data_IF_204080106420
#
_entry.id   IF_204080106420
#
_cell.length_a   1.000
_cell.length_b   1.000
_cell.length_c   1.000
_cell.angle_alpha   90.00
_cell.angle_beta   90.00
_cell.angle_gamma   90.00
#
_symmetry.space_group_name_H-M   'P 1'
#
loop_
_entity.id
_entity.type
_entity.pdbx_description
1 polymer ?
#
# COMPACT_ATOMS: atom_id res chain seq x y z
N UNK A 1 -74.88 -13.40 6.72
CA UNK A 1 -73.73 -13.51 7.65
C UNK A 1 -72.47 -14.10 6.55
N UNK A 2 -71.70 -13.11 5.87
CA UNK A 2 -70.61 -13.01 5.24
C UNK A 2 -69.47 -12.53 6.49
N UNK A 3 -68.42 -13.52 6.48
CA UNK A 3 -67.05 -13.86 6.94
C UNK A 3 -66.16 -12.58 6.39
N UNK A 4 -65.59 -11.24 6.26
CA UNK A 4 -65.02 -10.47 5.44
C UNK A 4 -63.75 -10.36 6.42
N UNK A 5 -63.05 -11.47 5.81
CA UNK A 5 -61.26 -11.25 6.33
C UNK A 5 -60.72 -10.39 5.47
N UNK A 6 -60.80 -9.35 6.94
CA UNK A 6 -59.74 -8.48 6.51
C UNK A 6 -58.21 -8.55 6.29
N UNK A 7 -57.94 -8.22 5.00
CA UNK A 7 -56.99 -8.53 4.49
C UNK A 7 -56.03 -6.57 5.02
N UNK A 8 -54.98 -7.21 5.29
CA UNK A 8 -54.19 -6.14 6.14
C UNK A 8 -53.31 -5.70 4.74
N UNK A 9 -53.31 -4.49 4.31
CA UNK A 9 -51.81 -3.93 3.68
C UNK A 9 -50.36 -4.29 3.90
N UNK A 10 -49.77 -5.59 3.42
CA UNK A 10 -48.72 -5.92 3.76
C UNK A 10 -47.98 -4.60 3.79
N UNK A 11 -47.96 -3.44 4.17
CA UNK A 11 -46.52 -2.58 4.67
C UNK A 11 -45.33 -2.90 3.86
N UNK A 12 -45.13 -2.49 2.50
CA UNK A 12 -43.78 -3.12 2.24
C UNK A 12 -42.60 -2.72 2.89
N UNK A 13 -42.13 -3.69 3.45
CA UNK A 13 -40.14 -3.33 3.58
C UNK A 13 -39.67 -2.73 2.68
N UNK A 14 -39.82 -1.55 2.30
CA UNK A 14 -38.99 -1.11 1.43
C UNK A 14 -37.43 -1.05 1.99
N UNK A 15 -36.78 -2.15 1.66
CA UNK A 15 -35.18 -2.16 1.86
C UNK A 15 -34.56 -1.20 1.08
N UNK A 16 -33.70 -0.09 1.88
CA UNK A 16 -33.31 1.22 1.41
C UNK A 16 -32.16 0.65 0.46
N UNK A 17 -32.46 -0.03 -0.54
CA UNK A 17 -31.67 -0.52 -1.66
C UNK A 17 -30.71 0.81 -2.04
N UNK A 18 -29.61 0.84 -1.53
CA UNK A 18 -28.76 1.97 -2.20
C UNK A 18 -28.87 2.07 -4.09
N UNK A 19 -28.93 3.09 -4.38
CA UNK A 19 -29.26 3.19 -6.13
C UNK A 19 -28.35 2.10 -7.02
N UNK A 20 -27.21 2.18 -6.39
CA UNK A 20 -26.44 1.24 -6.81
C UNK A 20 -26.45 -0.25 -7.42
N UNK A 21 -26.94 -1.06 -6.20
CA UNK A 21 -27.67 -2.20 -6.45
C UNK A 21 -28.75 -2.14 -7.32
N UNK A 22 -29.72 -1.71 -7.59
CA UNK A 22 -30.81 -1.64 -8.47
C UNK A 22 -30.35 -1.30 -9.86
N UNK A 23 -28.99 -0.40 -9.88
CA UNK A 23 -28.12 -0.20 -11.04
C UNK A 23 -27.83 -1.69 -11.57
N UNK A 24 -27.13 -2.44 -10.98
CA UNK A 24 -26.69 -3.80 -10.98
C UNK A 24 -27.61 -4.84 -11.24
N UNK A 25 -28.79 -4.94 -10.94
CA UNK A 25 -29.87 -5.96 -10.91
C UNK A 25 -30.30 -5.89 -12.82
N UNK A 26 -30.19 -4.00 -12.68
CA UNK A 26 -30.73 -3.95 -14.26
C UNK A 26 -29.36 -3.62 -15.73
N UNK A 27 -28.50 -4.14 -15.05
CA UNK A 27 -26.80 -3.99 -16.09
C UNK A 27 -26.58 -5.01 -16.58
N UNK A 28 -27.14 -5.33 -18.01
CA UNK A 28 -26.44 -6.29 -18.63
C UNK A 28 -24.99 -6.83 -17.89
N UNK A 29 -24.76 -8.10 -17.85
CA UNK A 29 -23.85 -8.95 -17.31
C UNK A 29 -22.35 -8.73 -17.91
N UNK A 30 -22.66 -8.17 -19.18
CA UNK A 30 -21.46 -8.42 -20.18
C UNK A 30 -21.08 -6.84 -20.92
N UNK A 31 -22.04 -5.57 -20.07
CA UNK A 31 -21.64 -4.14 -20.44
C UNK A 31 -20.68 -4.16 -18.93
N UNK A 32 -19.28 -3.53 -19.26
CA UNK A 32 -18.32 -2.85 -18.37
C UNK A 32 -19.62 -1.39 -17.75
N UNK A 33 -19.35 -1.69 -16.63
CA UNK A 33 -20.05 -0.36 -15.31
C UNK A 33 -18.85 0.65 -15.97
N UNK A 34 -19.52 1.47 -16.50
CA UNK A 34 -18.68 3.41 -16.91
C UNK A 34 -18.96 3.76 -15.28
N UNK A 35 -17.76 4.07 -14.50
CA UNK A 35 -17.49 4.95 -13.48
C UNK A 35 -18.25 6.24 -13.50
N UNK A 36 -18.86 6.74 -12.35
CA UNK A 36 -19.52 8.02 -13.11
C UNK A 36 -18.24 9.08 -12.96
N UNK A 37 -18.22 9.92 -13.56
CA UNK A 37 -16.67 10.93 -13.30
C UNK A 37 -17.00 11.92 -12.35
N UNK A 38 -17.87 12.15 -11.35
CA UNK A 38 -17.93 12.51 -10.45
C UNK A 38 -17.37 12.29 -9.27
N UNK A 39 -17.45 10.62 -9.24
CA UNK A 39 -17.40 9.59 -8.28
C UNK A 39 -15.65 9.38 -8.29
N UNK A 40 -14.93 9.23 -9.41
CA UNK A 40 -13.71 9.82 -10.47
C UNK A 40 -13.01 10.84 -9.68
N UNK A 41 -13.76 12.24 -9.17
CA UNK A 41 -12.99 13.05 -8.52
C UNK A 41 -12.76 12.85 -7.30
N UNK A 42 -13.60 12.09 -6.55
CA UNK A 42 -13.65 11.84 -4.63
C UNK A 42 -12.58 10.72 -4.64
N UNK A 43 -12.56 9.50 -5.73
CA UNK A 43 -11.60 8.66 -5.64
C UNK A 43 -10.15 9.30 -5.14
N UNK A 44 -9.96 10.62 -5.57
CA UNK A 44 -8.57 10.77 -5.90
C UNK A 44 -8.34 11.44 -4.28
N UNK A 45 -9.13 12.29 -3.53
CA UNK A 45 -8.27 12.96 -2.18
C UNK A 45 -8.07 11.58 -0.94
N UNK A 46 -6.55 11.83 -0.87
CA UNK A 46 -6.32 10.98 0.16
C UNK A 46 -5.56 11.75 1.06
N UNK A 47 -5.41 12.06 2.14
CA UNK A 47 -5.28 13.01 3.32
C UNK A 47 -5.40 14.33 3.15
N UNK A 48 -7.06 14.40 2.43
CA UNK A 48 -7.31 15.82 1.43
C UNK A 48 -6.50 16.62 0.90
N UNK A 49 -5.60 15.62 -0.25
CA UNK A 49 -4.14 16.07 -1.01
C UNK A 49 -5.06 15.05 -2.34
N UNK A 50 -5.11 15.35 -3.86
CA UNK A 50 -5.67 14.96 -4.88
C UNK A 50 -4.24 13.47 -4.82
N UNK A 51 -4.58 12.72 -5.40
CA UNK A 51 -3.55 11.72 -5.70
C UNK A 51 -2.27 11.72 -6.24
N UNK A 52 -1.97 12.81 -7.27
CA UNK A 52 -0.86 13.29 -7.58
C UNK A 52 0.13 13.70 -6.78
N UNK A 53 -0.14 14.91 -5.93
CA UNK A 53 0.68 15.41 -4.77
C UNK A 53 0.55 14.36 -3.62
N UNK A 54 -0.41 13.59 -3.69
CA UNK A 54 0.23 12.09 -2.39
C UNK A 54 1.37 11.36 -2.79
N UNK A 55 1.49 11.43 -4.46
CA UNK A 55 2.23 10.33 -4.91
C UNK A 55 3.56 11.42 -4.99
N UNK A 56 3.20 12.67 -5.05
CA UNK A 56 4.58 13.36 -5.20
C UNK A 56 5.48 13.49 -3.57
N UNK A 57 4.29 13.71 -2.82
CA UNK A 57 4.98 13.27 -1.47
C UNK A 57 5.75 12.57 -0.63
N UNK A 58 4.79 11.31 -1.50
CA UNK A 58 5.65 9.89 -0.97
C UNK A 58 6.85 9.73 -1.62
N UNK A 59 7.24 10.35 -2.70
CA UNK A 59 8.29 10.64 -3.28
C UNK A 59 9.70 11.51 -2.85
N UNK A 60 9.10 12.24 -2.50
CA UNK A 60 9.71 13.23 -1.72
C UNK A 60 9.99 12.88 -0.41
N UNK A 61 10.23 11.96 -0.04
CA UNK A 61 10.39 11.11 1.38
C UNK A 61 11.40 9.75 0.82
N UNK A 62 10.35 8.67 -0.17
CA UNK A 62 11.13 7.39 -0.61
C UNK A 62 12.57 7.87 -1.07
N UNK A 63 12.61 8.97 -1.93
CA UNK A 63 14.02 9.08 -2.48
C UNK A 63 15.10 9.37 -2.17
N UNK A 64 14.98 10.81 -1.10
CA UNK A 64 15.96 11.10 0.11
C UNK A 64 16.26 9.93 0.98
N UNK A 65 15.34 9.11 1.29
CA UNK A 65 15.61 8.10 2.27
C UNK A 65 16.69 6.76 1.48
N UNK A 66 16.69 6.71 0.39
CA UNK A 66 17.57 5.22 -0.63
C UNK A 66 18.54 6.43 -0.30
N UNK A 67 18.78 7.53 -0.92
CA UNK A 67 20.04 8.20 -1.30
C UNK A 67 21.16 8.42 0.50
N UNK A 68 20.27 8.46 1.17
CA UNK A 68 20.82 8.64 2.86
C UNK A 68 21.08 7.33 3.36
N UNK A 69 20.16 5.89 2.47
CA UNK A 69 20.56 4.98 3.05
C UNK A 69 22.21 4.85 2.42
N UNK A 70 22.16 4.75 1.24
CA UNK A 70 23.81 4.43 0.93
C UNK A 70 24.74 5.41 1.05
N UNK A 71 24.46 6.79 1.72
CA UNK A 71 25.55 7.79 2.11
C UNK A 71 25.92 7.17 3.60
N UNK A 72 24.69 6.53 4.14
CA UNK A 72 25.48 5.89 5.77
C UNK A 72 26.14 4.96 5.51
N UNK A 73 25.80 4.30 4.28
CA UNK A 73 26.83 3.52 3.98
C UNK A 73 28.60 3.49 3.48
N UNK A 74 28.32 4.49 3.12
CA UNK A 74 29.67 5.42 2.62
C UNK A 74 30.10 5.94 3.51
N UNK A 75 29.47 6.80 4.70
CA UNK A 75 30.10 6.94 5.53
C UNK A 75 30.70 6.57 6.46
N UNK A 76 29.70 5.48 6.97
CA UNK A 76 29.85 4.29 8.07
C UNK A 76 31.26 3.63 7.62
N UNK A 77 31.67 3.34 6.47
CA UNK A 77 32.55 2.46 5.63
C UNK A 77 33.66 3.93 5.84
N UNK A 78 33.80 4.86 5.25
CA UNK A 78 34.90 5.29 5.31
C UNK A 78 35.21 6.36 6.56
N UNK A 79 34.72 7.02 7.71
CA UNK A 79 34.45 7.24 8.91
C UNK A 79 34.08 6.60 10.09
N UNK A 80 33.34 5.42 10.06
CA UNK A 80 33.43 5.07 11.31
C UNK A 80 31.88 5.00 12.07
N UNK A 81 31.19 3.99 12.15
CA UNK A 81 29.57 4.12 12.52
C UNK A 81 29.78 5.05 14.18
N UNK A 82 30.73 5.51 14.75
CA UNK A 82 30.05 6.37 16.02
C UNK A 82 30.54 7.55 15.08
N UNK A 83 30.82 7.99 14.30
CA UNK A 83 31.20 9.57 13.49
C UNK A 83 29.72 10.19 13.62
N UNK A 84 29.64 11.40 14.12
CA UNK A 84 28.32 12.12 13.71
C UNK A 84 27.56 12.38 11.90
N UNK A 85 28.61 12.09 11.11
CA UNK A 85 28.30 12.20 9.52
C UNK A 85 27.30 10.72 9.38
N UNK A 86 27.84 9.81 9.97
CA UNK A 86 26.89 8.25 10.02
C UNK A 86 25.86 8.15 10.58
N UNK A 87 25.72 8.63 11.69
CA UNK A 87 24.48 9.00 12.71
C UNK A 87 23.40 10.01 11.93
N UNK A 88 24.22 10.79 11.78
CA UNK A 88 23.29 12.27 11.16
C UNK A 88 22.73 11.69 9.79
N UNK A 89 23.34 10.64 8.51
CA UNK A 89 22.68 9.88 7.97
C UNK A 89 22.08 8.89 8.60
N UNK A 90 21.92 8.33 8.87
CA UNK A 90 20.90 6.85 9.12
C UNK A 90 19.74 7.20 10.04
N UNK A 91 20.38 8.15 10.54
CA UNK A 91 18.47 9.02 11.43
C UNK A 91 18.15 9.52 10.20
N UNK A 92 18.29 10.48 9.64
CA UNK A 92 17.65 11.07 8.53
C UNK A 92 17.29 10.01 7.49
N UNK A 93 18.08 8.76 6.97
CA UNK A 93 17.25 7.79 5.94
C UNK A 93 16.10 7.15 6.41
N UNK A 94 16.35 6.72 8.50
CA UNK A 94 14.96 5.94 9.07
C UNK A 94 13.90 7.00 9.61
N UNK A 95 14.15 8.18 9.55
CA UNK A 95 12.59 9.08 9.30
C UNK A 95 11.80 9.12 8.29
N UNK A 96 12.68 9.48 7.07
CA UNK A 96 11.76 9.76 5.55
C UNK A 96 11.48 8.32 5.57
N UNK A 97 12.65 7.38 5.11
CA UNK A 97 11.93 5.83 5.38
C UNK A 97 10.32 5.43 6.23
N UNK A 98 10.53 5.92 7.30
CA UNK A 98 9.22 5.70 7.57
C UNK A 98 8.03 6.93 7.82
N UNK A 99 9.01 8.12 7.26
CA UNK A 99 7.35 8.58 6.93
C UNK A 99 6.64 8.33 5.69
N UNK A 100 7.49 7.77 4.77
CA UNK A 100 7.00 6.98 2.77
C UNK A 100 6.10 6.15 3.33
N UNK A 101 6.86 4.85 4.17
CA UNK A 101 5.79 4.24 4.83
C UNK A 101 4.05 4.31 5.83
N UNK A 102 4.67 5.31 6.82
CA UNK A 102 3.38 5.60 7.28
C UNK A 102 2.45 6.00 6.70
N UNK A 103 2.64 7.24 5.63
CA UNK A 103 1.67 7.36 4.78
C UNK A 103 0.89 6.29 4.14
N UNK A 104 1.80 5.72 3.37
CA UNK A 104 1.00 4.37 2.72
C UNK A 104 0.34 3.59 3.28
N UNK A 105 0.67 3.96 4.55
CA UNK A 105 0.32 2.24 5.59
C UNK A 105 -1.30 2.52 6.27
N UNK A 106 -1.17 3.96 6.40
CA UNK A 106 -2.22 4.67 7.14
C UNK A 106 -3.44 4.64 5.69
N UNK A 107 -3.31 5.19 4.67
CA UNK A 107 -3.90 4.85 3.40
C UNK A 107 -4.80 3.89 3.50
N UNK A 108 -3.19 2.55 3.21
CA UNK A 108 -3.89 1.27 2.91
C UNK A 108 -4.98 0.96 4.16
N UNK A 109 -4.93 1.21 5.71
CA UNK A 109 -5.99 1.13 6.89
C UNK A 109 -7.15 1.45 6.75
N UNK A 110 -7.08 3.07 6.13
CA UNK A 110 -7.94 4.05 5.96
C UNK A 110 -9.15 3.16 5.03
N UNK A 111 -8.79 2.21 3.94
CA UNK A 111 -9.24 2.02 3.17
C UNK A 111 -9.52 -0.04 3.15
N UNK A 112 -8.80 -0.48 3.93
CA UNK A 112 -9.18 -1.55 4.64
C UNK A 112 -10.24 -2.45 5.17
N UNK A 113 -11.31 -2.09 4.68
CA UNK A 113 -12.85 -2.30 5.63
C UNK A 113 -12.76 -3.64 6.45
N UNK A 114 -12.71 -3.63 7.52
CA UNK A 114 -12.91 -5.24 7.89
C UNK A 114 -13.57 -5.51 8.36
N UNK A 115 -14.78 -4.92 6.79
CA UNK A 115 -16.53 -5.93 6.63
C UNK A 115 -16.14 -5.54 4.90
N UNK A 116 -15.53 -7.13 4.60
CA UNK A 116 -15.01 -7.40 3.25
C UNK A 116 -16.30 -7.40 2.31
N UNK A 117 -17.78 -7.32 2.56
CA UNK A 117 -19.16 -7.48 2.24
C UNK A 117 -19.66 -6.00 1.49
N UNK A 118 -19.04 -5.04 2.42
CA UNK A 118 -19.83 -3.40 2.15
C UNK A 118 -18.95 -2.61 1.05
N UNK A 119 -17.67 -3.17 0.86
CA UNK A 119 -16.52 -1.91 0.13
C UNK A 119 -17.23 -1.62 -1.34
N UNK A 120 -17.01 -0.84 -1.38
CA UNK A 120 -16.89 0.26 -3.20
C UNK A 120 -15.61 -0.40 -3.82
N UNK A 121 -16.16 -1.06 -4.69
CA UNK A 121 -15.29 -1.69 -5.94
C UNK A 121 -13.84 -0.74 -6.17
N UNK A 122 -14.31 1.02 -5.47
CA UNK A 122 -13.84 2.08 -5.81
C UNK A 122 -12.28 1.90 -4.81
N UNK A 123 -12.97 1.85 -3.41
CA UNK A 123 -11.86 1.83 -2.06
C UNK A 123 -11.11 0.55 -2.10
N UNK A 124 -11.15 -0.55 -3.16
CA UNK A 124 -10.39 -1.85 -3.41
C UNK A 124 -9.74 -1.49 -4.32
N UNK A 125 -9.74 -0.92 -5.22
CA UNK A 125 -8.52 -0.24 -6.35
C UNK A 125 -8.06 0.35 -6.29
N UNK A 126 -8.48 1.45 -5.18
CA UNK A 126 -7.27 2.74 -4.51
C UNK A 126 -6.19 1.64 -3.43
N UNK A 127 -6.72 0.75 -2.44
CA UNK A 127 -5.94 -0.41 -1.91
C UNK A 127 -5.05 -0.87 -2.59
N UNK A 128 -5.28 -1.21 -3.35
CA UNK A 128 -4.39 -2.16 -4.58
C UNK A 128 -3.15 -1.06 -4.78
N UNK A 129 -3.69 0.50 -5.36
CA UNK A 129 -2.53 0.73 -5.95
C UNK A 129 -1.65 1.19 -4.37
N UNK A 130 -2.23 1.74 -3.42
CA UNK A 130 -1.17 2.06 -2.24
C UNK A 130 -0.50 0.67 -1.87
N UNK A 131 -1.25 -0.31 -2.36
CA UNK A 131 -0.33 -1.96 -1.61
C UNK A 131 1.11 -1.93 -2.70
N UNK A 132 0.85 -1.88 -4.14
CA UNK A 132 1.77 -1.35 -4.89
C UNK A 132 2.54 -0.03 -4.54
N UNK A 133 2.17 0.77 -3.99
CA UNK A 133 3.11 2.10 -3.40
C UNK A 133 4.00 1.63 -2.75
N UNK A 134 3.42 0.55 -1.61
CA UNK A 134 4.57 -0.06 -0.19
C UNK A 134 5.29 -0.81 -0.82
N UNK A 135 5.04 -1.79 -1.85
CA UNK A 135 5.67 -2.54 -2.32
C UNK A 135 7.08 -1.96 -3.11
N UNK A 136 6.75 -0.84 -3.74
CA UNK A 136 7.69 0.37 -4.49
C UNK A 136 8.77 1.15 -3.39
N UNK A 137 8.51 0.63 -2.31
CA UNK A 137 8.76 1.41 -1.10
C UNK A 137 10.25 0.06 -0.33
N UNK A 138 9.48 -0.70 0.22
CA UNK A 138 9.66 -2.03 0.26
C UNK A 138 11.11 -2.74 -0.10
N UNK A 139 10.54 -3.16 -1.71
CA UNK A 139 11.70 -3.89 -2.37
C UNK A 139 13.30 -3.05 -2.68
N UNK A 140 13.25 -2.14 -2.97
CA UNK A 140 13.99 -1.13 -3.27
C UNK A 140 15.02 -1.02 -2.14
N UNK A 141 14.50 -0.81 -0.62
CA UNK A 141 15.17 -0.36 0.39
C UNK A 141 15.88 -1.60 0.72
N UNK A 142 14.96 -2.82 0.55
CA UNK A 142 15.74 -4.29 0.90
C UNK A 142 16.61 -4.57 0.47
N UNK A 143 16.77 -3.95 -1.25
CA UNK A 143 17.93 -4.21 -1.83
C UNK A 143 19.22 -3.36 -1.35
N UNK A 144 18.83 -2.39 -1.40
CA UNK A 144 20.04 -1.03 -0.81
C UNK A 144 20.41 -1.68 0.48
N UNK A 145 19.70 -2.33 1.34
CA UNK A 145 20.05 -2.50 2.77
C UNK A 145 20.91 -3.94 2.56
N UNK A 146 20.82 -4.67 1.34
CA UNK A 146 21.30 -5.96 1.76
C UNK A 146 22.75 -5.43 1.29
N UNK A 147 22.60 -4.72 0.10
CA UNK A 147 24.42 -4.76 -0.81
C UNK A 147 25.07 -3.78 0.45
N UNK A 148 24.66 -2.83 1.12
CA UNK A 148 25.08 -2.13 2.14
C UNK A 148 25.55 -3.46 3.60
N UNK A 149 24.81 -4.08 3.61
CA UNK A 149 25.28 -4.51 4.74
C UNK A 149 26.37 -6.04 4.53
N UNK A 150 26.26 -6.38 3.56
CA UNK A 150 27.75 -7.12 2.31
C UNK A 150 28.55 -6.87 2.84
N UNK A 151 29.59 -5.43 1.97
CA UNK A 151 30.49 -5.16 2.52
C UNK A 151 30.98 -4.50 3.79
N UNK A 152 30.02 -4.30 4.79
CA UNK A 152 29.84 -3.95 6.43
C UNK A 152 30.35 -5.15 6.97
N UNK A 153 29.61 -6.32 6.92
CA UNK A 153 29.76 -7.25 7.41
C UNK A 153 31.24 -7.96 7.35
N UNK A 154 31.86 -7.42 6.66
CA UNK A 154 32.90 -8.05 6.34
C UNK A 154 34.18 -7.02 7.02
N UNK A 155 34.09 -5.87 6.85
CA UNK A 155 34.51 -5.03 7.36
C UNK A 155 34.51 -4.50 9.38
N UNK A 156 33.48 -5.50 9.68
CA UNK A 156 33.85 -5.70 11.23
C UNK A 156 35.15 -6.01 11.81
N UNK A 157 35.52 -4.49 12.33
CA UNK A 157 36.86 -4.73 13.11
C UNK A 157 36.46 -4.82 14.86
N UNK A 158 35.89 -3.98 14.97
CA UNK A 158 34.57 -4.27 16.23
C UNK A 158 33.17 -4.39 16.67
N UNK A 159 33.09 -4.46 18.23
CA UNK A 159 31.74 -5.21 18.37
C UNK A 159 30.38 -4.12 18.29
N UNK A 160 31.29 -2.75 18.76
CA UNK A 160 30.39 -1.69 18.50
C UNK A 160 29.87 -1.28 17.21
N UNK A 161 30.79 -0.89 16.03
CA UNK A 161 30.57 -1.05 14.74
C UNK A 161 29.65 -2.46 14.36
N UNK A 162 29.71 -3.33 14.42
CA UNK A 162 28.97 -4.69 14.21
C UNK A 162 26.74 -4.30 14.76
N UNK A 163 27.04 -3.57 15.52
CA UNK A 163 25.40 -3.14 16.11
C UNK A 163 25.34 -2.34 14.98
N UNK A 164 25.80 -1.05 14.78
CA UNK A 164 25.35 -0.71 13.34
C UNK A 164 24.87 -0.83 12.20
N UNK A 165 25.72 -2.31 11.97
CA UNK A 165 25.46 -3.02 10.72
C UNK A 165 24.93 -3.80 10.44
N UNK A 166 24.38 -4.35 11.64
CA UNK A 166 23.39 -5.35 12.06
C UNK A 166 21.94 -4.36 11.48
N UNK A 167 21.63 -3.10 11.84
CA UNK A 167 20.38 -2.53 11.46
C UNK A 167 20.07 -2.41 9.94
N UNK A 168 21.10 -2.08 9.06
CA UNK A 168 20.97 -2.50 7.96
C UNK A 168 20.40 -4.23 7.32
N UNK A 169 21.09 -5.06 8.31
CA UNK A 169 20.74 -6.26 7.82
C UNK A 169 18.76 -6.63 8.60
N UNK A 170 18.63 -5.52 9.80
CA UNK A 170 17.41 -5.93 10.13
C UNK A 170 16.36 -5.17 9.18
N UNK A 171 16.54 -4.02 8.40
CA UNK A 171 15.94 -3.00 7.32
C UNK A 171 15.71 -4.40 6.07
N UNK A 172 17.00 -5.13 5.92
CA UNK A 172 16.76 -5.71 4.19
C UNK A 172 15.75 -7.11 5.36
N UNK A 173 15.77 -7.57 6.18
CA UNK A 173 15.03 -8.85 6.57
C UNK A 173 13.28 -7.93 7.03
N UNK A 174 13.02 -7.16 7.24
CA UNK A 174 12.46 -6.33 7.78
C UNK A 174 11.46 -6.38 6.40
N UNK A 175 12.10 -5.62 5.42
CA UNK A 175 11.16 -4.95 4.47
C UNK A 175 10.75 -6.12 3.22
N UNK A 176 12.00 -7.11 3.28
CA UNK A 176 12.18 -8.31 2.35
C UNK A 176 10.85 -9.18 2.49
N UNK A 177 10.37 -9.48 4.37
CA UNK A 177 8.75 -10.18 4.71
C UNK A 177 8.07 -9.16 4.45
N UNK A 178 8.42 -7.96 5.04
CA UNK A 178 6.58 -7.19 4.70
C UNK A 178 6.44 -6.85 2.93
N UNK A 179 7.96 -6.92 2.05
CA UNK A 179 7.27 -7.16 0.88
C UNK A 179 6.71 -8.51 -0.08
N UNK A 180 6.92 -9.90 0.50
CA UNK A 180 6.37 -10.78 0.41
C UNK A 180 4.97 -10.67 0.60
N UNK A 181 5.15 -10.49 2.06
CA UNK A 181 3.14 -10.47 3.01
C UNK A 181 2.50 -9.35 1.95
N UNK A 182 2.84 -8.45 1.92
CA UNK A 182 2.24 -7.38 0.94
C UNK A 182 1.83 -7.79 -0.70
N UNK A 183 2.55 -8.61 -1.32
CA UNK A 183 2.63 -9.08 -2.50
C UNK A 183 1.49 -10.15 -2.67
N UNK A 184 1.58 -10.69 -1.60
CA UNK A 184 0.89 -12.55 -1.48
C UNK A 184 -0.32 -11.97 -0.86
N UNK A 185 -0.55 -11.15 0.67
CA UNK A 185 -1.83 -10.86 0.92
C UNK A 185 -2.43 -9.60 0.32
N UNK A 186 -1.71 -8.82 -0.01
CA UNK A 186 -3.00 -7.85 -0.24
C UNK A 186 -2.45 -7.50 -1.87
N UNK A 187 -2.21 -7.55 -2.80
CA UNK A 187 -1.72 -6.98 -3.91
C UNK A 187 -2.47 -8.48 -4.70
N UNK A 188 -1.78 -9.82 -4.53
CA UNK A 188 -2.43 -11.03 -5.16
C UNK A 188 -3.81 -10.95 -4.83
N UNK A 189 -4.12 -11.11 -3.66
CA UNK A 189 -5.84 -11.43 -3.41
C UNK A 189 -6.48 -10.47 -3.49
N UNK A 190 -5.99 -9.04 -3.82
CA UNK A 190 -7.34 -8.42 -4.32
C UNK A 190 -7.21 -7.98 -5.90
N UNK A 191 -5.79 -8.21 -6.35
CA UNK A 191 -6.26 -8.06 -8.05
C UNK A 191 -6.83 -9.43 -8.55
N UNK A 192 -6.45 -10.45 -7.35
CA UNK A 192 -7.79 -11.39 -8.55
C UNK A 192 -9.39 -11.59 -8.12
N UNK A 193 -9.58 -10.62 -6.97
CA UNK A 193 -10.83 -10.55 -6.15
C UNK A 193 -11.06 -9.73 -7.28
N UNK A 194 -11.09 -8.42 -8.05
CA UNK A 194 -11.05 -7.18 -8.73
C UNK A 194 -11.21 -7.98 -10.18
N UNK A 195 -10.38 -8.81 -10.83
CA UNK A 195 -10.45 -9.38 -11.96
C UNK A 195 -11.94 -10.50 -11.76
N UNK A 196 -11.59 -11.14 -10.50
CA UNK A 196 -13.03 -12.50 -10.74
C UNK A 196 -14.40 -11.64 -10.43
N UNK A 197 -14.36 -10.99 -9.37
CA UNK A 197 -15.78 -10.73 -8.86
C UNK A 197 -15.98 -9.79 -9.68
N UNK A 198 -15.59 -8.53 -9.65
CA UNK A 198 -15.79 -7.25 -10.10
C UNK A 198 -15.35 -6.95 -12.19
N UNK A 199 -14.84 -7.92 -12.65
CA UNK A 199 -14.33 -7.88 -13.78
C UNK A 199 -13.50 -6.56 -14.51
N UNK A 200 -12.63 -5.85 -13.81
CA UNK A 200 -11.97 -4.75 -13.96
C UNK A 200 -10.75 -5.19 -14.71
N UNK A 201 -10.96 -4.91 -16.22
CA UNK A 201 -9.51 -4.79 -16.77
C UNK A 201 -8.41 -4.46 -16.26
N UNK A 202 -7.32 -4.58 -16.43
CA UNK A 202 -6.04 -3.77 -16.45
C UNK A 202 -5.35 -3.37 -14.70
N UNK A 203 -6.10 -4.54 -13.66
CA UNK A 203 -5.58 -4.25 -12.67
C UNK A 203 -4.19 -5.03 -12.68
N UNK A 204 -3.37 -3.99 -11.79
CA UNK A 204 -2.21 -4.44 -11.48
C UNK A 204 -2.01 -6.12 -11.29
N UNK A 205 -1.51 -6.93 -12.04
CA UNK A 205 -1.40 -8.12 -11.75
C UNK A 205 0.21 -8.43 -10.92
N UNK A 206 -0.48 -9.73 -9.96
CA UNK A 206 0.44 -9.91 -8.90
C UNK A 206 2.12 -10.08 -9.08
N UNK A 207 1.97 -10.65 -10.53
CA UNK A 207 3.27 -11.21 -11.58
C UNK A 207 4.25 -9.69 -11.75
N UNK A 208 3.68 -8.44 -11.77
CA UNK A 208 4.26 -7.24 -12.12
C UNK A 208 3.87 -6.68 -10.81
N UNK A 209 3.65 -6.65 -10.07
CA UNK A 209 3.56 -5.63 -9.00
C UNK A 209 4.50 -5.81 -8.32
N UNK A 210 4.95 -7.18 -7.82
CA UNK A 210 5.97 -7.86 -7.17
C UNK A 210 7.19 -7.14 -7.65
N UNK A 211 7.66 -6.97 -9.00
CA UNK A 211 8.60 -5.90 -9.66
C UNK A 211 8.39 -4.34 -9.52
N UNK A 212 7.38 -4.57 -8.59
CA UNK A 212 6.83 -2.72 -8.66
C UNK A 212 6.99 -1.82 -10.07
N UNK A 213 6.13 -2.78 -11.17
CA UNK A 213 6.25 -2.38 -12.55
C UNK A 213 4.56 -2.43 -12.53
#
# INVERSE_FOLDING_TARGET
>A
MPHHRNQEPHQAHESHELPFHRKLADANPYEPIRPDPNHLLRLHLHWGLPYAPENTLFYVFAIPSWILEIAAAVTGSVKKTPSAAFIGCVTAFLVLHWAAWLQTVFGMVQRASWRRSEESVEERVQFLWLAVRLQRLMLPTAIIALATFIPAYVQRDSEDDLAYWLLFLLFFIINTVCSVMNAYNNITWEADRLWFEDRIPGVPSAHYAIFGL
#
